data_IF_568268368520
#
_entry.id   IF_568268368520
#
_cell.length_a   1.000
_cell.length_b   1.000
_cell.length_c   1.000
_cell.angle_alpha   90.00
_cell.angle_beta   90.00
_cell.angle_gamma   90.00
#
_symmetry.space_group_name_H-M   'P 1'
#
loop_
_entity.id
_entity.type
_entity.pdbx_description
1 polymer ?
#
# COMPACT_ATOMS: atom_id res chain seq x y z
N UNK A 1 9.72 -2.85 8.52
CA UNK A 1 8.02 -3.44 8.30
C UNK A 1 7.62 -2.19 7.51
N UNK A 2 6.13 -2.52 7.09
CA UNK A 2 5.52 -1.66 6.43
C UNK A 2 4.00 -1.34 6.14
N UNK A 3 3.21 -0.82 6.84
CA UNK A 3 2.09 -0.59 7.50
C UNK A 3 1.39 0.17 6.02
N UNK A 4 0.40 -0.42 6.09
CA UNK A 4 -0.72 0.15 5.45
C UNK A 4 -2.69 0.07 6.04
N UNK A 5 -2.70 1.47 6.50
CA UNK A 5 -3.84 2.12 6.73
C UNK A 5 -4.93 2.29 5.53
N UNK A 6 -6.06 1.58 6.03
CA UNK A 6 -7.27 1.78 4.70
C UNK A 6 -8.52 2.06 5.80
N UNK A 7 -8.94 3.77 4.94
CA UNK A 7 -10.02 4.29 5.47
C UNK A 7 -11.37 3.72 4.36
N UNK A 8 -12.30 3.31 4.79
CA UNK A 8 -13.19 2.35 3.48
C UNK A 8 -13.89 3.27 3.58
N UNK A 9 -14.60 3.93 2.48
CA UNK A 9 -16.39 4.28 2.04
C UNK A 9 -16.62 3.48 0.45
N UNK A 10 -17.99 3.58 0.54
CA UNK A 10 -18.50 2.49 -0.62
C UNK A 10 -17.87 2.48 -1.69
N UNK A 11 -17.62 4.15 -2.27
CA UNK A 11 -16.42 3.78 -3.46
C UNK A 11 -15.04 3.93 -3.83
N UNK A 12 -15.19 4.29 -2.89
CA UNK A 12 -13.06 4.42 -2.53
C UNK A 12 -12.78 3.92 -0.96
N UNK A 13 -11.01 3.85 -1.05
CA UNK A 13 -10.65 3.83 -0.13
C UNK A 13 -9.34 5.18 -0.01
N UNK A 14 -9.26 5.98 1.38
CA UNK A 14 -8.21 6.52 1.60
C UNK A 14 -7.07 5.35 2.19
N UNK A 15 -6.12 5.61 1.47
CA UNK A 15 -4.74 4.66 1.86
C UNK A 15 -3.86 5.24 2.78
N UNK A 16 -3.20 5.14 3.70
CA UNK A 16 -1.71 5.54 4.00
C UNK A 16 -0.87 4.64 4.42
N UNK A 17 0.45 4.89 3.58
CA UNK A 17 1.67 3.78 3.77
C UNK A 17 2.78 4.52 5.02
N UNK A 18 2.79 3.72 6.35
CA UNK A 18 3.95 3.96 7.18
C UNK A 18 4.74 3.32 7.09
N UNK A 19 5.99 3.59 7.67
CA UNK A 19 7.03 3.26 7.95
C UNK A 19 6.93 2.67 9.61
N UNK A 20 7.90 1.81 10.12
CA UNK A 20 7.83 1.67 11.69
C UNK A 20 7.82 2.24 12.59
N UNK A 21 8.49 3.81 12.38
CA UNK A 21 8.49 4.79 12.98
C UNK A 21 7.05 6.00 13.13
N UNK A 22 5.98 5.27 12.26
CA UNK A 22 4.58 5.82 12.19
C UNK A 22 4.76 7.28 11.14
N UNK A 23 6.13 7.14 10.12
CA UNK A 23 6.16 7.49 9.30
C UNK A 23 5.55 7.56 7.70
N UNK A 24 4.73 8.42 7.77
CA UNK A 24 4.07 8.33 5.97
C UNK A 24 4.91 8.63 4.99
N UNK A 25 5.17 7.16 4.33
CA UNK A 25 5.84 6.96 3.07
C UNK A 25 4.61 7.61 2.10
N UNK A 26 3.35 6.99 1.57
CA UNK A 26 2.38 7.88 0.89
C UNK A 26 1.32 7.92 1.63
N UNK A 27 -0.26 8.94 0.65
CA UNK A 27 -1.15 8.57 1.36
C UNK A 27 -2.13 9.08 -0.94
N UNK A 28 -2.85 8.16 -0.69
CA UNK A 28 -3.57 7.87 -2.04
C UNK A 28 -5.46 7.91 -1.64
N UNK A 29 -6.20 8.05 -2.60
CA UNK A 29 -7.48 7.37 -2.79
C UNK A 29 -7.53 6.71 -3.63
N UNK A 30 -7.90 5.35 -3.31
CA UNK A 30 -8.07 4.26 -4.51
C UNK A 30 -9.75 3.83 -5.24
N UNK A 31 -10.17 4.40 -6.05
CA UNK A 31 -11.47 3.68 -6.63
C UNK A 31 -11.57 2.34 -6.14
N UNK A 32 -12.76 1.47 -6.06
CA UNK A 32 -12.96 0.27 -5.46
C UNK A 32 -12.64 -0.42 -6.95
N UNK A 33 -12.47 -1.83 -7.61
CA UNK A 33 -12.13 -2.89 -8.45
C UNK A 33 -10.84 -2.89 -8.60
N UNK A 34 -10.39 -3.29 -9.91
CA UNK A 34 -9.23 -3.20 -10.59
C UNK A 34 -8.34 -2.00 -10.81
N UNK A 35 -8.75 -0.90 -11.10
CA UNK A 35 -7.99 0.16 -10.78
C UNK A 35 -7.17 0.82 -9.44
N UNK A 36 -8.39 0.39 -8.52
CA UNK A 36 -7.60 0.73 -7.03
C UNK A 36 -6.48 0.04 -6.67
N UNK A 37 -7.05 -1.62 -6.76
CA UNK A 37 -6.05 -2.55 -6.50
C UNK A 37 -5.25 -2.59 -7.25
N UNK A 38 -4.59 -2.22 -8.40
CA UNK A 38 -3.44 -1.89 -9.34
C UNK A 38 -2.70 -0.89 -8.58
N UNK A 39 -3.86 0.18 -8.40
CA UNK A 39 -2.74 1.41 -8.08
C UNK A 39 -2.19 0.92 -6.70
N UNK A 40 -2.93 0.39 -5.77
CA UNK A 40 -2.32 -0.14 -4.02
C UNK A 40 -0.85 -1.30 -4.60
N UNK A 41 -1.07 -1.96 -5.28
CA UNK A 41 0.46 -2.92 -5.93
C UNK A 41 1.27 -1.69 -5.94
N UNK A 42 1.09 -0.78 -7.01
CA UNK A 42 1.99 0.22 -7.31
C UNK A 42 2.82 0.91 -6.01
N UNK A 43 1.76 1.49 -5.43
CA UNK A 43 2.24 2.06 -4.34
C UNK A 43 3.34 0.91 -3.32
N UNK A 44 3.04 -0.06 -2.97
CA UNK A 44 3.08 -0.99 -2.09
C UNK A 44 4.52 -1.86 -2.97
N UNK A 45 4.50 -1.80 -4.55
CA UNK A 45 6.09 -2.16 -5.01
C UNK A 45 6.96 -1.09 -4.85
N UNK A 46 6.55 0.49 -4.62
CA UNK A 46 7.66 1.41 -4.95
C UNK A 46 8.06 2.04 -3.86
N UNK A 47 7.31 1.16 -2.45
CA UNK A 47 7.57 1.46 -0.67
C UNK A 47 8.20 0.23 0.11
N UNK A 48 8.05 -1.14 -1.15
CA UNK A 48 8.26 -2.60 -0.61
C UNK A 48 10.48 -2.11 -0.96
N UNK A 49 10.38 -2.97 0.69
CA UNK A 49 12.43 -2.81 0.54
C UNK A 49 12.90 -4.09 -0.55
N UNK A 50 14.20 -3.20 -1.19
CA UNK A 50 14.24 -4.33 -2.22
C UNK A 50 14.63 -5.41 -2.40
N UNK A 51 15.07 -6.26 -1.12
CA UNK A 51 15.04 -7.46 -0.43
C UNK A 51 13.99 -8.54 -0.23
N UNK A 52 12.81 -7.92 -0.21
CA UNK A 52 12.03 -8.32 -0.67
C UNK A 52 10.93 -9.20 -1.86
N UNK A 53 11.76 -8.76 -2.62
CA UNK A 53 11.76 -9.25 -4.21
C UNK A 53 12.70 -10.50 -4.18
N UNK A 54 13.26 -11.02 -3.05
CA UNK A 54 14.08 -12.16 -3.15
C UNK A 54 13.37 -12.98 -2.15
N UNK A 55 12.14 -13.04 -1.47
CA UNK A 55 11.78 -13.98 -0.41
C UNK A 55 11.86 -14.95 -0.89
N UNK A 56 11.94 -16.37 -0.32
CA UNK A 56 11.55 -17.70 -0.57
C UNK A 56 9.84 -17.17 -1.14
N UNK A 57 9.18 -18.58 -2.04
CA UNK A 57 7.63 -18.81 -1.68
C UNK A 57 7.81 -19.88 -0.57
N UNK A 58 7.17 -19.55 0.38
CA UNK A 58 6.50 -20.18 1.82
C UNK A 58 5.98 -21.45 1.08
#
# INVERSE_FOLDING_TARGET
MLFIGDDWAEDHHDVELEDEEGRRLARARLPEGLEGITRLHALVAEHAPADWAELPPE
#
